data_IF_579588618081
#
_entry.id   IF_579588618081
#
_cell.length_a   1.000
_cell.length_b   1.000
_cell.length_c   1.000
_cell.angle_alpha   90.00
_cell.angle_beta   90.00
_cell.angle_gamma   90.00
#
_symmetry.space_group_name_H-M   'P 1'
#
loop_
_entity.id
_entity.type
_entity.pdbx_description
1 polymer ?
#
# COMPACT_ATOMS: atom_id res chain seq x y z
N UNK A 1 -6.71 14.59 -9.40
CA UNK A 1 -7.76 14.05 -9.18
C UNK A 1 -8.34 12.50 -9.28
N UNK A 2 -7.17 11.68 -8.97
CA UNK A 2 -6.87 10.27 -8.71
C UNK A 2 -8.04 9.69 -7.55
N UNK A 3 -7.82 10.76 -6.36
CA UNK A 3 -8.70 9.91 -5.13
C UNK A 3 -9.93 9.90 -4.99
N UNK A 4 -10.18 11.16 -5.63
CA UNK A 4 -12.65 10.47 -6.15
C UNK A 4 -12.61 9.53 -6.83
N UNK A 5 -11.94 8.76 -7.68
CA UNK A 5 -12.15 7.82 -8.70
C UNK A 5 -11.66 6.53 -7.49
N UNK A 6 -10.58 6.48 -6.40
CA UNK A 6 -10.64 5.48 -5.61
C UNK A 6 -12.10 5.18 -4.86
N UNK A 7 -12.84 6.10 -4.48
CA UNK A 7 -13.71 6.21 -3.44
C UNK A 7 -15.25 6.04 -4.07
N UNK A 8 -15.23 5.94 -5.75
CA UNK A 8 -16.24 5.46 -6.35
C UNK A 8 -16.23 4.10 -7.15
N UNK A 9 -15.89 3.24 -6.55
CA UNK A 9 -15.62 1.97 -6.99
C UNK A 9 -14.66 1.82 -8.34
N UNK A 10 -14.63 2.83 -9.10
CA UNK A 10 -14.18 3.30 -10.38
C UNK A 10 -12.86 2.96 -10.77
N UNK A 11 -11.91 2.53 -9.35
CA UNK A 11 -10.88 1.93 -9.44
C UNK A 11 -10.66 0.23 -10.19
N UNK A 12 -11.84 -0.47 -9.76
CA UNK A 12 -11.93 -2.19 -10.18
C UNK A 12 -12.51 -1.65 -11.40
N UNK A 13 -11.60 -2.65 -12.66
CA UNK A 13 -12.44 -3.04 -13.31
C UNK A 13 -13.65 -3.79 -14.09
N UNK A 14 -14.17 -3.74 -14.27
CA UNK A 14 -15.62 -4.66 -14.46
C UNK A 14 -15.37 -5.86 -15.65
N UNK A 15 -15.51 -7.07 -14.69
CA UNK A 15 -15.01 -8.20 -14.92
C UNK A 15 -15.18 -8.50 -16.57
N UNK A 16 -14.36 -8.57 -17.10
CA UNK A 16 -14.41 -9.12 -18.98
C UNK A 16 -14.06 -10.75 -18.90
N UNK A 17 -14.98 -11.41 -18.34
CA UNK A 17 -15.05 -12.97 -18.33
C UNK A 17 -14.95 -13.43 -19.87
N UNK A 18 -14.31 -13.14 -20.57
CA UNK A 18 -14.03 -13.98 -22.37
C UNK A 18 -12.42 -13.82 -22.63
N UNK A 19 -11.33 -13.48 -21.47
CA UNK A 19 -10.52 -12.91 -22.09
C UNK A 19 -9.69 -14.15 -21.28
N UNK A 20 -8.36 -14.83 -21.83
CA UNK A 20 -7.37 -15.91 -21.40
C UNK A 20 -6.86 -15.12 -19.81
N UNK A 21 -6.13 -15.86 -18.96
CA UNK A 21 -5.54 -15.14 -17.89
C UNK A 21 -3.69 -14.70 -18.41
N UNK A 22 -3.42 -15.17 -19.20
CA UNK A 22 -1.97 -14.99 -19.60
C UNK A 22 -2.33 -13.25 -20.53
N UNK A 23 -3.55 -13.20 -21.14
CA UNK A 23 -3.73 -12.06 -22.11
C UNK A 23 -4.01 -10.47 -21.24
N UNK A 24 -4.37 -10.62 -19.91
CA UNK A 24 -4.76 -9.64 -19.23
C UNK A 24 -3.88 -8.80 -18.51
N UNK A 25 -3.91 -7.82 -18.66
CA UNK A 25 -2.74 -6.70 -17.90
C UNK A 25 -2.65 -6.86 -16.57
N UNK A 26 -1.29 -7.14 -16.33
CA UNK A 26 -0.80 -7.77 -14.74
C UNK A 26 -1.57 -7.15 -13.95
N UNK A 27 -1.46 -5.43 -14.01
CA UNK A 27 -2.22 -4.61 -13.29
C UNK A 27 -3.45 -4.92 -12.84
N UNK A 28 -4.35 -4.99 -13.84
CA UNK A 28 -5.66 -5.26 -14.14
C UNK A 28 -5.84 -6.87 -13.06
N UNK A 29 -4.99 -7.76 -13.56
CA UNK A 29 -5.26 -9.03 -12.45
C UNK A 29 -4.96 -8.57 -11.07
N UNK A 30 -4.07 -7.49 -10.50
CA UNK A 30 -3.87 -6.95 -8.69
C UNK A 30 -5.52 -6.42 -8.45
N UNK A 31 -5.87 -5.59 -9.24
CA UNK A 31 -7.27 -5.14 -9.37
C UNK A 31 -8.48 -5.86 -8.97
N UNK A 32 -8.54 -7.21 -9.77
CA UNK A 32 -9.57 -8.04 -9.69
C UNK A 32 -9.08 -8.75 -8.31
N UNK A 33 -8.09 -8.90 -7.93
CA UNK A 33 -7.91 -9.74 -6.93
C UNK A 33 -8.45 -8.65 -5.47
N UNK A 34 -8.27 -7.60 -5.42
CA UNK A 34 -8.88 -6.43 -4.62
C UNK A 34 -10.20 -6.48 -4.23
N UNK A 35 -10.79 -6.51 -5.72
CA UNK A 35 -12.54 -6.48 -6.04
C UNK A 35 -12.98 -7.38 -5.31
N UNK A 36 -12.10 -8.81 -5.91
CA UNK A 36 -12.74 -10.22 -5.66
C UNK A 36 -12.77 -10.61 -4.17
N UNK A 37 -12.04 -10.24 -3.36
CA UNK A 37 -11.92 -10.52 -2.09
C UNK A 37 -12.54 -9.65 -0.95
N UNK A 38 -13.78 -9.08 -0.70
CA UNK A 38 -14.86 -7.76 0.00
C UNK A 38 -13.89 -8.14 1.62
N UNK A 39 -13.38 -9.12 2.05
CA UNK A 39 -13.09 -9.21 3.44
C UNK A 39 -11.69 -8.62 3.92
N UNK A 40 -10.77 -9.00 2.69
CA UNK A 40 -9.27 -8.39 2.53
C UNK A 40 -9.44 -7.14 2.30
N UNK A 41 -10.05 -7.15 1.04
CA UNK A 41 -10.37 -5.68 0.51
C UNK A 41 -10.42 -4.52 2.15
N UNK A 42 -11.80 -4.72 2.78
CA UNK A 42 -11.70 -4.38 4.38
C UNK A 42 -11.15 -4.17 4.85
N UNK A 43 -10.05 -5.34 5.11
CA UNK A 43 -8.89 -5.62 5.78
C UNK A 43 -7.94 -4.63 5.69
N UNK A 44 -7.32 -4.15 4.52
CA UNK A 44 -6.37 -3.05 3.89
C UNK A 44 -6.81 -1.97 4.28
N UNK A 45 -7.98 -1.10 4.18
CA UNK A 45 -8.75 -0.11 4.23
C UNK A 45 -8.81 0.06 5.42
N UNK A 46 -9.06 -0.70 6.66
CA UNK A 46 -9.04 -0.28 7.81
C UNK A 46 -7.32 -0.66 8.47
N UNK A 47 -6.65 -1.47 8.11
CA UNK A 47 -5.24 -1.07 8.33
C UNK A 47 -4.69 0.34 8.25
N UNK A 48 -4.78 0.72 6.65
CA UNK A 48 -4.55 1.74 6.23
C UNK A 48 -4.72 3.29 6.89
N UNK A 49 -6.45 2.96 7.51
CA UNK A 49 -7.08 3.73 8.25
C UNK A 49 -6.30 4.27 9.74
N UNK A 50 -5.84 3.27 10.42
CA UNK A 50 -5.20 2.96 11.40
C UNK A 50 -3.84 3.35 11.37
N UNK A 51 -2.88 3.13 10.47
CA UNK A 51 -2.02 3.19 10.16
C UNK A 51 -1.90 4.86 9.83
N UNK A 52 -2.51 5.44 9.09
CA UNK A 52 -2.55 6.84 8.98
C UNK A 52 -2.59 7.77 10.29
N UNK A 53 -3.98 7.37 10.84
CA UNK A 53 -4.38 7.83 12.40
C UNK A 53 -3.31 8.11 13.17
N UNK A 54 -2.64 6.44 13.25
CA UNK A 54 -1.13 6.48 14.25
C UNK A 54 -0.33 7.26 14.04
N UNK A 55 0.33 7.67 12.95
CA UNK A 55 1.25 8.46 12.00
C UNK A 55 0.82 10.21 12.39
N UNK A 56 -0.42 10.12 12.29
CA UNK A 56 -1.24 11.90 12.54
C UNK A 56 -0.85 12.74 13.93
N UNK A 57 -1.25 11.30 14.85
CA UNK A 57 -0.85 11.64 16.36
C UNK A 57 0.77 11.02 16.83
N UNK A 58 1.16 12.56 16.77
CA UNK A 58 2.64 12.66 17.29
C UNK A 58 3.12 11.85 18.24
N UNK A 59 3.00 11.54 19.31
CA UNK A 59 2.89 10.75 20.15
C UNK A 59 2.84 9.15 19.67
N UNK A 60 1.98 8.73 18.94
CA UNK A 60 1.92 7.19 18.49
C UNK A 60 2.49 7.45 17.11
N UNK A 61 3.24 8.42 16.37
CA UNK A 61 3.53 8.34 14.63
C UNK A 61 4.70 7.53 14.83
N UNK A 62 5.47 7.36 15.60
CA UNK A 62 6.56 6.39 15.90
C UNK A 62 6.08 4.63 15.48
N UNK A 63 5.19 4.26 16.46
CA UNK A 63 4.68 3.12 16.00
C UNK A 63 4.09 3.11 14.75
N UNK A 64 3.43 4.01 14.16
CA UNK A 64 2.84 4.37 13.42
C UNK A 64 3.61 3.52 11.92
N UNK A 65 4.49 4.68 11.99
CA UNK A 65 5.59 4.38 11.15
C UNK A 65 6.36 2.53 10.71
N UNK A 66 6.58 2.61 12.01
CA UNK A 66 7.24 0.94 11.80
C UNK A 66 6.25 0.27 11.55
N UNK A 67 4.70 0.20 11.70
CA UNK A 67 4.24 -0.80 11.62
C UNK A 67 3.29 -0.57 9.93
N UNK A 68 3.71 0.65 9.23
CA UNK A 68 3.48 1.49 8.13
C UNK A 68 4.71 0.93 7.19
N UNK A 69 5.95 0.38 7.30
CA UNK A 69 7.07 -0.03 6.34
C UNK A 69 6.61 -1.17 6.21
N UNK A 70 6.34 -2.32 6.62
CA UNK A 70 6.36 -3.58 5.49
C UNK A 70 4.62 -3.35 4.66
N UNK A 71 3.86 -2.76 5.18
CA UNK A 71 2.85 -2.37 4.08
C UNK A 71 3.43 -2.02 2.65
N UNK A 72 4.04 -0.74 2.81
CA UNK A 72 4.76 0.19 1.65
C UNK A 72 5.81 -0.66 0.88
N UNK A 73 6.20 -1.75 1.76
CA UNK A 73 7.53 -2.64 0.99
C UNK A 73 6.12 -3.55 0.28
N UNK A 74 5.62 -4.32 1.31
CA UNK A 74 4.66 -4.87 0.39
C UNK A 74 3.79 -4.47 -0.96
N UNK A 75 3.00 -3.17 -1.04
CA UNK A 75 2.77 -2.01 -1.78
C UNK A 75 4.32 -2.19 -3.14
N UNK A 76 5.15 -1.47 -2.43
CA UNK A 76 6.30 -1.69 -3.64
C UNK A 76 6.80 -3.72 -4.42
N UNK A 77 6.99 -4.13 -3.70
CA UNK A 77 7.16 -5.38 -3.71
C UNK A 77 5.82 -5.63 -5.16
N UNK A 78 4.58 -5.97 -5.02
CA UNK A 78 3.12 -6.07 -6.19
C UNK A 78 3.74 -4.90 -6.85
N UNK A 79 3.90 -3.38 -7.15
CA UNK A 79 3.90 -2.85 -7.68
C UNK A 79 5.22 -3.38 -8.82
N UNK A 80 6.40 -3.40 -8.19
CA UNK A 80 7.44 -4.42 -9.72
C UNK A 80 7.20 -5.32 -9.93
N UNK A 81 5.98 -6.45 -9.63
CA UNK A 81 6.18 -7.77 -9.82
C UNK A 81 4.66 -6.88 -11.25
N UNK A 82 4.02 -6.55 -10.62
CA UNK A 82 2.48 -6.37 -11.75
C UNK A 82 2.30 -5.38 -12.45
N UNK A 83 3.43 -4.56 -12.42
CA UNK A 83 3.15 -2.91 -12.91
C UNK A 83 4.13 -3.01 -14.38
N UNK A 84 4.21 -2.62 -15.31
CA UNK A 84 5.29 -2.51 -16.17
C UNK A 84 5.28 -0.48 -16.11
N UNK A 85 4.63 -0.22 -16.08
CA UNK A 85 5.17 1.92 -15.84
C UNK A 85 5.99 2.24 -14.78
N UNK A 86 7.29 2.40 -15.54
CA UNK A 86 7.81 3.09 -14.16
C UNK A 86 7.74 4.07 -13.35
N UNK A 87 6.71 5.10 -13.84
CA UNK A 87 6.15 5.94 -12.50
C UNK A 87 5.98 5.81 -11.59
N UNK A 88 5.00 4.63 -11.83
CA UNK A 88 4.55 3.88 -10.40
C UNK A 88 5.65 3.01 -8.81
N UNK A 89 6.89 2.41 -10.39
CA UNK A 89 7.76 1.89 -9.57
C UNK A 89 8.14 2.83 -8.89
N UNK A 90 8.96 3.83 -9.74
CA UNK A 90 9.29 5.05 -8.97
C UNK A 90 8.86 5.55 -7.77
N UNK A 91 7.83 5.98 -7.51
CA UNK A 91 6.92 6.75 -6.36
C UNK A 91 6.93 5.40 -4.93
N UNK A 92 6.05 4.30 -5.33
CA UNK A 92 6.34 3.31 -4.76
C UNK A 92 7.25 2.92 -3.61
N UNK A 93 8.65 2.97 -4.64
CA UNK A 93 9.86 2.52 -3.53
C UNK A 93 9.95 3.43 -2.86
N UNK A 94 9.81 5.12 -3.57
CA UNK A 94 10.53 6.04 -3.10
C UNK A 94 9.84 6.45 -1.41
N UNK A 95 8.51 5.72 -1.63
CA UNK A 95 7.72 6.06 -0.08
C UNK A 95 7.92 4.81 0.41
N UNK A 96 8.58 3.58 0.01
CA UNK A 96 8.93 2.47 0.84
C UNK A 96 10.38 2.92 1.51
N UNK A 97 11.52 3.46 0.85
CA UNK A 97 13.16 3.83 1.28
C UNK A 97 12.51 5.00 2.59
N UNK A 98 11.66 6.09 1.75
CA UNK A 98 11.03 7.45 2.92
C UNK A 98 10.71 6.26 4.23
N UNK A 99 10.02 5.66 4.52
CA UNK A 99 9.81 5.00 5.48
C UNK A 99 10.30 4.36 6.39
N UNK A 100 11.53 3.68 5.52
CA UNK A 100 12.81 2.78 6.17
C UNK A 100 13.46 4.13 6.61
N UNK A 101 13.67 4.99 6.03
CA UNK A 101 14.47 6.05 6.33
C UNK A 101 14.14 6.69 7.63
N UNK A 102 12.82 7.02 7.89
CA UNK A 102 12.02 7.25 9.05
C UNK A 102 12.61 6.44 10.27
N UNK A 103 12.00 4.90 10.12
CA UNK A 103 12.32 3.89 11.23
C UNK A 103 13.91 4.33 11.54
N UNK A 104 14.62 4.41 10.66
CA UNK A 104 16.30 4.66 10.82
C UNK A 104 16.78 5.59 11.83
N UNK A 105 16.12 6.88 11.43
CA UNK A 105 16.12 8.18 12.48
C UNK A 105 15.54 7.91 13.14
N UNK A 106 14.53 7.13 13.83
CA UNK A 106 13.62 7.54 15.00
C UNK A 106 14.29 5.72 15.80
N UNK A 107 15.68 4.53 15.29
CA UNK A 107 15.83 4.03 15.83
C UNK A 107 16.51 4.04 17.48
N UNK A 108 17.46 5.28 17.18
CA UNK A 108 17.77 5.89 18.87
C UNK A 108 16.87 5.95 20.19
N UNK A 109 15.88 6.22 19.05
CA UNK A 109 14.50 6.41 20.74
C UNK A 109 14.07 5.66 21.02
N UNK A 110 13.65 4.48 19.88
CA UNK A 110 12.71 3.03 20.21
C UNK A 110 13.99 2.36 21.35
N UNK A 111 15.00 2.25 21.26
CA UNK A 111 16.24 1.72 21.71
C UNK A 111 15.73 2.33 23.60
N UNK A 112 15.24 3.24 23.78
CA UNK A 112 15.17 4.26 25.21
C UNK A 112 13.86 3.77 26.16
N UNK A 113 12.84 3.11 24.97
CA UNK A 113 11.39 3.06 25.05
C UNK A 113 11.08 1.19 25.37
N UNK A 114 12.18 1.15 25.19
CA UNK A 114 11.93 -0.61 25.38
C UNK A 114 13.63 -0.98 26.08
N UNK A 115 13.89 -0.28 26.78
CA UNK A 115 15.15 -0.84 28.12
C UNK A 115 14.93 0.53 29.11
#
# INVERSE_FOLDING_TARGET
MNSVIQFLDMQYPRRHIHEPIDQVDPVTLVWYFFGYSQPYRLFIALSELVLGMLIIIPNTSRLGVLLYFPFALNIAVMTWCFTHTLPVKVVSTFIAISSFYLIIRELSTYKKLLL
#
